data_IF_125479978052
#
_entry.id   IF_125479978052
#
_cell.length_a   1.000
_cell.length_b   1.000
_cell.length_c   1.000
_cell.angle_alpha   90.00
_cell.angle_beta   90.00
_cell.angle_gamma   90.00
#
_symmetry.space_group_name_H-M   'P 1'
#
loop_
_entity.id
_entity.type
_entity.pdbx_description
1 polymer ?
#
# COMPACT_ATOMS: atom_id res chain seq x y z
N UNK A 1 8.04 -8.83 -59.16
CA UNK A 1 8.32 -8.53 -57.72
C UNK A 1 8.90 -7.43 -57.68
N UNK A 2 8.54 -6.20 -57.16
CA UNK A 2 9.46 -4.63 -57.26
C UNK A 2 9.69 -4.75 -55.53
N UNK A 3 10.46 -5.32 -54.61
CA UNK A 3 11.18 -5.25 -53.42
C UNK A 3 11.17 -3.55 -53.47
N UNK A 4 10.53 -3.03 -52.35
CA UNK A 4 10.83 -1.61 -51.92
C UNK A 4 11.62 -1.78 -50.61
N UNK A 5 12.60 -1.14 -50.12
CA UNK A 5 13.43 -0.90 -49.22
C UNK A 5 13.19 -0.23 -48.26
N UNK A 6 12.53 -0.09 -46.84
CA UNK A 6 12.16 0.89 -46.23
C UNK A 6 13.46 1.03 -45.16
N UNK A 7 14.22 2.28 -44.95
CA UNK A 7 15.11 2.51 -43.97
C UNK A 7 14.14 3.71 -42.86
N UNK A 8 14.73 3.36 -41.36
CA UNK A 8 14.43 4.35 -40.61
C UNK A 8 15.47 4.65 -39.72
N UNK A 9 15.32 6.07 -39.49
CA UNK A 9 16.46 6.30 -38.93
C UNK A 9 15.62 7.35 -37.37
N UNK A 10 15.66 6.90 -36.24
CA UNK A 10 15.15 7.78 -34.83
C UNK A 10 16.76 9.01 -34.52
N UNK A 11 16.29 10.12 -34.34
CA UNK A 11 17.24 11.46 -34.50
C UNK A 11 16.33 11.97 -32.94
N UNK A 12 17.16 12.10 -32.01
CA UNK A 12 16.95 12.60 -30.53
C UNK A 12 18.02 12.64 -29.58
N UNK A 13 17.95 13.83 -28.91
CA UNK A 13 19.16 13.22 -27.41
C UNK A 13 18.49 12.66 -26.28
N UNK A 14 19.30 11.70 -25.87
CA UNK A 14 19.16 11.24 -24.58
C UNK A 14 18.31 12.52 -23.31
N UNK A 15 17.01 12.01 -22.98
CA UNK A 15 16.24 12.51 -22.25
C UNK A 15 15.21 13.76 -22.85
N UNK A 16 15.85 13.92 -24.66
CA UNK A 16 14.76 14.91 -25.03
C UNK A 16 12.69 14.61 -25.33
N UNK A 17 12.76 15.66 -25.21
CA UNK A 17 10.78 15.16 -25.31
C UNK A 17 10.08 14.80 -26.30
N UNK A 18 10.71 15.00 -27.87
CA UNK A 18 10.75 14.65 -28.88
C UNK A 18 11.58 14.03 -29.67
N UNK A 19 11.30 12.68 -30.77
CA UNK A 19 12.28 12.56 -31.26
C UNK A 19 12.03 12.48 -32.96
N UNK A 20 12.76 12.84 -33.54
CA UNK A 20 12.81 13.20 -35.06
C UNK A 20 12.49 11.56 -35.77
N UNK A 21 11.99 10.85 -36.62
CA UNK A 21 11.75 9.48 -36.98
C UNK A 21 11.41 9.77 -38.49
N UNK A 22 13.08 9.93 -39.36
CA UNK A 22 13.44 9.68 -40.54
C UNK A 22 13.04 8.94 -41.19
N UNK A 23 12.30 8.37 -42.29
CA UNK A 23 12.01 7.39 -43.21
C UNK A 23 12.49 7.31 -44.91
N UNK A 24 13.07 6.56 -45.15
CA UNK A 24 13.04 6.73 -46.59
C UNK A 24 12.70 5.51 -47.20
N UNK A 25 11.99 5.80 -48.44
CA UNK A 25 11.51 4.57 -49.02
C UNK A 25 12.60 4.39 -50.71
N UNK A 26 13.15 3.40 -50.50
CA UNK A 26 13.99 2.93 -51.99
C UNK A 26 13.34 2.11 -52.97
N UNK A 27 13.12 2.74 -53.94
CA UNK A 27 12.36 2.00 -55.29
C UNK A 27 13.02 1.51 -56.24
N UNK A 28 14.51 0.71 -55.86
CA UNK A 28 15.61 -0.36 -56.46
C UNK A 28 16.24 0.77 -57.62
N UNK A 29 16.30 1.86 -57.50
CA UNK A 29 17.10 3.09 -58.51
C UNK A 29 16.77 4.65 -58.04
N UNK A 30 15.89 4.78 -57.60
CA UNK A 30 15.69 5.80 -57.04
C UNK A 30 15.00 6.19 -55.44
N UNK A 31 15.14 6.90 -54.80
CA UNK A 31 14.46 7.32 -53.56
C UNK A 31 13.10 7.95 -53.93
N UNK A 32 11.46 7.88 -53.19
CA UNK A 32 10.63 8.27 -53.06
C UNK A 32 10.73 9.52 -53.13
N UNK A 33 10.02 10.60 -53.72
CA UNK A 33 10.12 11.69 -53.61
C UNK A 33 9.24 12.21 -54.46
N UNK A 34 8.54 13.62 -53.31
CA UNK A 34 7.22 13.99 -53.79
C UNK A 34 7.26 15.12 -55.56
N UNK A 35 8.68 14.93 -56.22
CA UNK A 35 8.35 15.74 -57.15
C UNK A 35 8.45 14.72 -58.37
N UNK A 36 8.97 13.11 -58.35
CA UNK A 36 8.53 12.58 -59.49
C UNK A 36 7.64 11.22 -59.19
N UNK A 37 7.31 11.37 -57.77
CA UNK A 37 6.55 10.10 -57.15
C UNK A 37 5.19 10.65 -56.28
N UNK A 38 4.94 11.26 -57.19
CA UNK A 38 3.73 12.71 -55.93
C UNK A 38 2.27 11.61 -55.39
N UNK A 39 1.79 10.36 -55.88
CA UNK A 39 1.13 9.85 -55.78
C UNK A 39 1.30 8.45 -54.10
N UNK A 40 2.20 8.23 -54.74
CA UNK A 40 3.45 6.99 -53.64
C UNK A 40 3.82 7.85 -52.69
N UNK A 41 4.18 9.10 -52.74
CA UNK A 41 4.46 9.84 -51.94
C UNK A 41 3.59 10.61 -50.81
N UNK A 42 2.63 10.91 -51.52
CA UNK A 42 1.04 11.07 -50.95
C UNK A 42 1.07 9.50 -49.50
N UNK A 43 0.89 8.22 -50.22
CA UNK A 43 0.55 7.35 -49.40
C UNK A 43 1.99 6.95 -48.39
N UNK A 44 3.21 6.82 -48.38
CA UNK A 44 4.28 6.65 -47.76
C UNK A 44 3.88 7.86 -46.52
N UNK A 45 3.70 8.85 -46.73
CA UNK A 45 3.46 10.04 -45.97
C UNK A 45 2.51 9.51 -44.53
N UNK A 46 1.58 9.12 -45.35
CA UNK A 46 0.28 8.47 -44.50
C UNK A 46 0.70 7.37 -43.84
N UNK A 47 1.33 6.13 -44.63
CA UNK A 47 2.04 5.25 -43.96
C UNK A 47 2.93 5.57 -42.29
N UNK A 48 3.91 6.64 -42.28
CA UNK A 48 4.51 7.12 -41.65
C UNK A 48 4.02 7.80 -40.50
N UNK A 49 2.77 9.00 -40.79
CA UNK A 49 1.99 9.31 -40.19
C UNK A 49 1.17 8.65 -38.99
N UNK A 50 0.42 7.58 -39.80
CA UNK A 50 -0.09 6.45 -38.84
C UNK A 50 0.84 5.34 -37.95
N UNK A 51 1.59 4.92 -38.49
CA UNK A 51 3.06 4.44 -37.70
C UNK A 51 3.05 5.78 -36.21
N UNK A 52 3.26 6.90 -36.63
CA UNK A 52 3.95 7.55 -35.70
C UNK A 52 2.48 8.06 -34.21
N UNK A 53 1.59 7.95 -35.46
CA UNK A 53 0.84 8.13 -34.28
C UNK A 53 0.34 6.98 -33.26
N UNK A 54 0.14 5.88 -33.97
CA UNK A 54 0.45 4.53 -33.26
C UNK A 54 1.32 4.22 -32.10
N UNK A 55 2.81 4.57 -32.47
CA UNK A 55 3.86 4.44 -31.68
C UNK A 55 3.92 5.32 -30.32
N UNK A 56 2.99 6.81 -30.87
CA UNK A 56 3.25 7.52 -29.70
C UNK A 56 2.02 7.24 -28.70
N UNK A 57 0.93 6.67 -29.34
CA UNK A 57 -0.09 5.93 -28.36
C UNK A 57 -0.29 4.98 -27.44
N UNK A 58 0.97 3.92 -28.30
CA UNK A 58 1.48 2.88 -27.43
C UNK A 58 2.02 3.54 -26.22
N UNK A 59 2.83 4.21 -26.18
CA UNK A 59 4.24 4.59 -25.49
C UNK A 59 3.06 5.69 -24.43
N UNK A 60 2.29 6.53 -24.63
CA UNK A 60 1.15 6.88 -23.66
C UNK A 60 0.30 6.51 -23.01
N UNK A 61 -0.35 5.40 -23.73
CA UNK A 61 -0.26 4.18 -22.59
C UNK A 61 -0.21 3.26 -22.09
N UNK A 62 1.51 3.12 -22.19
CA UNK A 62 2.23 1.80 -21.05
C UNK A 62 2.48 3.18 -20.14
N UNK A 63 2.80 4.63 -20.80
CA UNK A 63 2.87 5.12 -18.82
C UNK A 63 1.37 5.35 -18.50
N UNK A 64 0.20 5.04 -18.90
CA UNK A 64 -0.94 5.80 -18.15
C UNK A 64 -0.82 4.30 -17.63
N UNK A 65 -0.61 2.82 -17.80
CA UNK A 65 -0.80 1.74 -17.37
C UNK A 65 -0.21 1.96 -15.88
N UNK A 66 1.23 2.06 -15.94
CA UNK A 66 1.77 2.34 -15.17
C UNK A 66 1.72 3.22 -14.23
N UNK A 67 1.04 4.32 -14.47
CA UNK A 67 0.54 5.62 -13.87
C UNK A 67 -0.68 4.87 -12.59
N UNK A 68 -1.48 3.93 -13.45
CA UNK A 68 -2.64 3.25 -12.84
C UNK A 68 -2.24 2.66 -11.85
N UNK A 69 -1.80 1.62 -12.25
CA UNK A 69 -0.85 0.60 -11.02
C UNK A 69 0.06 1.09 -9.98
N UNK A 70 0.19 2.28 -10.03
CA UNK A 70 1.34 2.90 -8.67
C UNK A 70 -0.48 3.55 -8.08
N UNK A 71 -1.01 3.92 -8.42
CA UNK A 71 -2.18 4.68 -8.15
C UNK A 71 -3.42 3.57 -6.95
N UNK A 72 -3.34 2.56 -7.85
CA UNK A 72 -4.13 1.32 -7.21
C UNK A 72 -3.12 0.68 -5.96
N UNK A 73 -1.86 0.62 -6.35
CA UNK A 73 -1.22 0.69 -4.55
C UNK A 73 -1.40 1.32 -3.66
N UNK A 74 -1.45 2.91 -3.90
CA UNK A 74 -1.38 3.58 -2.84
C UNK A 74 -2.90 3.84 -2.80
N UNK A 75 -3.47 3.43 -2.80
CA UNK A 75 -5.37 3.28 -2.88
C UNK A 75 -5.37 2.02 -1.84
N UNK A 76 -5.23 0.97 -2.24
CA UNK A 76 -5.23 -0.17 -1.46
C UNK A 76 -4.00 -0.02 0.10
N UNK A 77 -2.61 0.66 -0.05
CA UNK A 77 -1.95 1.30 1.34
C UNK A 77 -2.61 1.99 2.38
N UNK A 78 -3.56 2.88 1.77
CA UNK A 78 -4.56 3.49 2.02
C UNK A 78 -5.74 2.95 2.65
N UNK A 79 -6.18 2.41 2.18
CA UNK A 79 -7.34 1.25 2.77
C UNK A 79 -7.05 0.65 3.66
N UNK A 80 -5.53 -0.28 3.87
CA UNK A 80 -4.49 -0.83 5.33
C UNK A 80 -4.59 0.01 6.29
N UNK A 81 -3.94 1.35 5.78
CA UNK A 81 -3.68 2.11 6.75
C UNK A 81 -4.82 2.44 8.08
N UNK A 82 -6.19 3.17 6.98
CA UNK A 82 -6.94 3.50 7.65
C UNK A 82 -7.77 1.90 8.70
N UNK A 83 -7.58 0.92 8.22
CA UNK A 83 -8.30 -0.11 8.75
C UNK A 83 -7.17 -0.35 10.29
N UNK A 84 -6.01 -0.34 9.67
CA UNK A 84 -4.77 -0.46 10.82
C UNK A 84 -5.30 -0.02 12.41
N UNK A 85 -5.66 1.32 11.50
CA UNK A 85 -5.98 2.65 12.70
C UNK A 85 -7.23 2.88 13.31
N UNK A 86 -8.36 2.13 12.55
CA UNK A 86 -9.41 1.61 13.43
C UNK A 86 -9.03 0.50 14.16
N UNK A 87 -8.64 -0.34 13.93
CA UNK A 87 -8.27 -1.71 15.30
C UNK A 87 -7.29 -0.86 15.83
N UNK A 88 -6.21 -0.56 16.05
CA UNK A 88 -5.49 -0.03 17.35
C UNK A 88 -6.92 1.18 17.84
N UNK A 89 -7.36 1.64 17.63
CA UNK A 89 -8.16 2.68 18.57
C UNK A 89 -8.93 1.37 19.24
N UNK A 90 -9.63 0.94 18.72
CA UNK A 90 -10.60 -0.30 19.00
C UNK A 90 -9.87 -1.03 20.02
N UNK A 91 -9.03 -1.76 19.82
CA UNK A 91 -7.86 -1.94 20.98
C UNK A 91 -7.64 -1.08 22.19
N UNK A 92 -7.37 -0.16 21.49
CA UNK A 92 -7.35 1.11 22.82
C UNK A 92 -8.30 1.30 23.87
N UNK A 93 -9.82 1.20 23.42
CA UNK A 93 -10.54 1.37 24.15
C UNK A 93 -10.87 -0.03 24.96
N UNK A 94 -10.94 -0.70 24.88
CA UNK A 94 -10.80 -2.13 25.35
C UNK A 94 -9.57 -2.23 26.21
N UNK A 95 -8.37 -1.91 25.90
CA UNK A 95 -7.34 -2.40 27.03
C UNK A 95 -7.61 -1.08 28.28
N UNK A 96 -8.78 0.28 27.39
CA UNK A 96 -8.71 1.00 28.80
C UNK A 96 -9.84 0.34 29.65
N UNK A 97 -11.04 0.07 29.26
CA UNK A 97 -11.93 -0.60 30.12
C UNK A 97 -11.45 -1.88 30.70
N UNK A 98 -10.73 -2.74 30.29
CA UNK A 98 -9.59 -3.92 31.07
C UNK A 98 -8.65 -2.75 32.25
N UNK A 99 -8.04 -2.10 31.55
CA UNK A 99 -6.99 -1.55 33.26
C UNK A 99 -8.44 -1.14 34.24
N UNK A 100 -9.06 -0.14 34.13
CA UNK A 100 -10.54 0.72 35.09
C UNK A 100 -11.00 -1.16 35.86
N UNK A 101 -11.35 -2.29 34.83
CA UNK A 101 -11.51 -3.55 35.93
C UNK A 101 -10.60 -3.63 37.04
N UNK A 102 -9.44 -3.79 36.34
CA UNK A 102 -8.18 -4.39 37.29
C UNK A 102 -7.93 -3.49 38.31
N UNK A 103 -8.38 -1.67 38.12
CA UNK A 103 -8.22 -0.98 39.20
C UNK A 103 -9.00 -1.29 40.18
N UNK A 104 -10.65 -1.76 39.97
CA UNK A 104 -11.88 -1.86 40.57
C UNK A 104 -11.48 -2.85 41.28
N UNK A 105 -10.98 -4.25 40.90
CA UNK A 105 -10.49 -5.29 41.46
C UNK A 105 -9.59 -5.14 42.43
N UNK A 106 -8.46 -4.56 42.38
CA UNK A 106 -7.19 -4.16 43.34
C UNK A 106 -7.53 -3.33 44.38
N UNK A 107 -8.95 -2.47 44.71
CA UNK A 107 -9.50 -1.69 45.38
C UNK A 107 -10.48 -2.66 46.32
N UNK A 108 -10.90 -3.58 45.72
CA UNK A 108 -12.07 -4.22 46.11
C UNK A 108 -10.89 -5.69 46.76
N UNK A 109 -9.73 -5.82 46.41
CA UNK A 109 -9.06 -7.15 47.09
C UNK A 109 -8.30 -6.64 48.31
N UNK A 110 -7.82 -5.24 48.41
CA UNK A 110 -7.27 -4.64 49.22
C UNK A 110 -8.52 -4.53 50.77
N UNK A 111 -9.59 -4.12 50.10
CA UNK A 111 -10.80 -3.88 51.18
C UNK A 111 -10.85 -5.49 51.96
N UNK A 112 -11.05 -6.25 51.04
CA UNK A 112 -10.97 -7.43 51.68
C UNK A 112 -9.85 -8.38 52.63
N UNK A 113 -8.62 -7.89 52.12
CA UNK A 113 -7.66 -8.33 53.08
C UNK A 113 -7.60 -7.47 54.59
N UNK A 114 -7.90 -6.11 54.34
CA UNK A 114 -7.77 -5.61 56.08
C UNK A 114 -9.52 -6.14 56.74
N UNK A 115 -10.44 -6.45 55.92
CA UNK A 115 -11.44 -6.91 56.84
C UNK A 115 -10.59 -8.41 57.25
N UNK A 116 -9.97 -9.07 56.58
CA UNK A 116 -9.86 -10.81 56.88
C UNK A 116 -8.97 -10.47 57.89
N UNK A 117 -7.90 -9.80 58.19
CA UNK A 117 -6.85 -9.10 58.76
C UNK A 117 -7.77 -9.08 60.20
N UNK A 118 -9.01 -8.11 60.02
CA UNK A 118 -9.19 -8.06 61.32
C UNK A 118 -10.27 -9.69 61.52
N UNK A 119 -10.71 -10.47 61.10
CA UNK A 119 -10.87 -11.25 61.58
C UNK A 119 -9.97 -12.63 62.09
N UNK A 120 -9.58 -12.42 61.49
CA UNK A 120 -8.44 -13.17 61.83
C UNK A 120 -7.61 -12.81 63.08
N UNK A 121 -7.25 -11.72 63.61
CA UNK A 121 -7.53 -11.10 64.78
C UNK A 121 -8.53 -11.29 65.77
N UNK A 122 -9.55 -11.37 65.77
CA UNK A 122 -10.56 -11.96 66.70
C UNK A 122 -10.57 -13.18 66.54
N UNK A 123 -10.17 -13.90 65.58
CA UNK A 123 -10.16 -15.38 66.35
C UNK A 123 -8.80 -16.01 67.03
N UNK A 124 -7.59 -14.95 66.52
CA UNK A 124 -6.54 -15.31 67.60
C UNK A 124 -7.03 -15.69 68.73
N UNK A 125 -7.72 -14.42 69.61
CA UNK A 125 -8.34 -13.92 70.84
C UNK A 125 -9.26 -15.25 71.44
N UNK A 126 -10.05 -15.39 70.73
CA UNK A 126 -10.45 -16.66 71.03
C UNK A 126 -10.26 -17.96 71.24
N UNK A 127 -8.95 -18.29 70.10
CA UNK A 127 -8.11 -19.36 70.36
C UNK A 127 -7.20 -19.62 71.43
N UNK A 128 -7.10 -18.27 71.71
CA UNK A 128 -6.22 -17.68 73.49
C UNK A 128 -7.13 -18.04 74.46
N UNK A 129 -8.22 -17.33 74.63
CA UNK A 129 -8.97 -17.70 75.34
C UNK A 129 -9.56 -19.30 76.06
N UNK A 130 -9.55 -20.03 74.47
CA UNK A 130 -10.09 -21.72 74.50
C UNK A 130 -9.02 -22.29 75.29
N UNK A 131 -7.40 -22.09 74.76
CA UNK A 131 -6.32 -22.39 74.84
C UNK A 131 -6.01 -22.49 76.60
N UNK A 132 -6.26 -21.17 77.18
CA UNK A 132 -6.37 -20.91 78.80
C UNK A 132 -7.45 -21.69 79.48
N UNK A 133 -8.31 -21.73 78.87
CA UNK A 133 -9.62 -22.85 79.73
C UNK A 133 -9.03 -23.96 79.42
N UNK A 134 -8.24 -24.71 78.36
CA UNK A 134 -7.74 -26.41 78.12
C UNK A 134 -6.65 -26.28 79.55
N UNK A 135 -5.90 -24.91 79.48
CA UNK A 135 -4.79 -25.36 80.57
C UNK A 135 -5.24 -25.69 81.94
N UNK A 136 -6.80 -25.07 82.59
CA UNK A 136 -6.99 -24.63 83.43
C UNK A 136 -7.88 -26.14 83.97
N UNK A 137 -7.73 -27.06 83.51
CA UNK A 137 -7.96 -28.08 83.19
C UNK A 137 -7.29 -29.48 83.14
N UNK A 138 -6.25 -29.25 82.86
CA UNK A 138 -5.28 -30.09 83.06
C UNK A 138 -4.35 -29.78 84.53
#
# INVERSE_FOLDING_TARGET
NNTIDIYGKAQGKKDDPEINFIVAFDLGGAFLNSGEHKDQYAIAEKIVKEFAVKATKDAIEAKLRAATKIQEKFEDEQKSLVKDNKNLTDDIEDHKKKIKKAEDDIVKNKSEQDKKKAEIEAQKKVVSEIDKKLKAVE
#
